data_IF_769871416998
#
_entry.id   IF_769871416998
#
_cell.length_a   1.000
_cell.length_b   1.000
_cell.length_c   1.000
_cell.angle_alpha   90.00
_cell.angle_beta   90.00
_cell.angle_gamma   90.00
#
_symmetry.space_group_name_H-M   'P 1'
#
loop_
_entity.id
_entity.type
_entity.pdbx_description
1 polymer ?
#
# COMPACT_ATOMS: atom_id res chain seq x y z
N UNK A 1 14.98 -2.49 -7.97
CA UNK A 1 13.83 -1.89 -8.40
C UNK A 1 12.66 -1.73 -7.49
N UNK A 2 12.44 -3.01 -7.43
CA UNK A 2 10.95 -3.34 -6.48
C UNK A 2 11.05 -2.64 -4.83
N UNK A 3 12.02 -3.13 -4.59
CA UNK A 3 12.36 -3.26 -2.88
C UNK A 3 12.18 -1.48 -2.59
N UNK A 4 12.82 -0.06 -3.52
CA UNK A 4 12.69 0.86 -3.74
C UNK A 4 11.48 1.27 -3.72
N UNK A 5 10.78 0.79 -4.60
CA UNK A 5 8.97 0.79 -4.43
C UNK A 5 8.57 0.83 -3.30
N UNK A 6 8.31 -0.32 -2.84
CA UNK A 6 8.25 -0.70 -1.79
C UNK A 6 8.37 0.11 -0.50
N UNK A 7 9.58 1.16 0.11
CA UNK A 7 10.04 1.82 0.42
C UNK A 7 9.26 2.87 0.56
N UNK A 8 9.03 3.56 -0.77
CA UNK A 8 7.71 4.64 -1.15
C UNK A 8 6.74 4.58 -0.70
N UNK A 9 6.26 3.19 -0.39
CA UNK A 9 4.77 3.27 -0.65
C UNK A 9 4.75 3.46 1.46
N UNK A 10 5.47 2.29 1.50
CA UNK A 10 5.38 1.79 3.24
C UNK A 10 5.59 2.75 4.16
N UNK A 11 6.63 3.62 3.84
CA UNK A 11 6.96 4.69 4.74
C UNK A 11 6.06 5.97 5.01
N UNK A 12 5.45 6.73 4.02
CA UNK A 12 5.08 7.41 3.84
C UNK A 12 3.20 6.93 4.22
N UNK A 13 2.64 5.82 3.82
CA UNK A 13 1.86 4.88 4.38
C UNK A 13 1.82 4.67 6.04
N UNK A 14 2.80 4.83 6.70
CA UNK A 14 3.26 4.74 8.10
C UNK A 14 3.31 6.13 8.34
N UNK A 15 3.51 7.48 7.85
CA UNK A 15 3.52 8.46 8.76
C UNK A 15 1.72 8.54 8.74
N UNK A 16 1.30 8.48 7.66
CA UNK A 16 -0.36 9.26 7.40
C UNK A 16 -0.74 8.22 8.47
N UNK A 17 -0.34 6.93 8.72
CA UNK A 17 -1.10 6.13 10.14
C UNK A 17 -1.40 6.89 11.42
N UNK A 18 -0.08 6.89 11.62
CA UNK A 18 0.37 7.56 12.96
C UNK A 18 -0.69 9.45 12.51
N UNK A 19 -0.78 10.20 11.92
CA UNK A 19 -1.37 11.16 12.17
C UNK A 19 -3.03 10.46 11.84
N UNK A 20 -3.64 9.84 11.24
CA UNK A 20 -5.22 9.18 11.50
C UNK A 20 -5.33 8.65 12.86
N UNK A 21 -4.07 8.19 13.81
CA UNK A 21 -4.25 7.17 14.83
C UNK A 21 -4.66 8.54 16.02
N UNK A 22 -4.06 9.68 15.36
CA UNK A 22 -4.14 11.09 16.40
C UNK A 22 -5.06 12.05 16.20
N UNK A 23 -5.58 11.25 15.09
CA UNK A 23 -6.76 12.68 14.57
C UNK A 23 -7.96 12.00 14.98
N UNK A 24 -8.20 10.19 15.24
CA UNK A 24 -9.35 10.13 15.02
C UNK A 24 -9.58 9.76 16.99
N UNK A 25 -8.46 9.18 17.58
CA UNK A 25 -8.64 8.86 18.78
C UNK A 25 -8.61 10.27 19.51
N UNK A 26 -8.20 11.81 18.77
CA UNK A 26 -8.77 12.62 19.53
C UNK A 26 -10.04 13.33 19.75
N UNK A 27 -10.78 12.18 18.78
CA UNK A 27 -12.32 12.80 18.65
C UNK A 27 -12.96 11.07 19.68
N UNK A 28 -12.87 10.40 19.16
CA UNK A 28 -13.31 8.98 19.95
C UNK A 28 -12.46 8.27 21.07
N UNK A 29 -13.10 8.07 22.19
CA UNK A 29 -12.27 7.44 23.27
C UNK A 29 -12.50 5.99 22.74
N UNK A 30 -10.96 5.20 22.67
CA UNK A 30 -10.79 4.16 22.68
C UNK A 30 -11.36 3.23 23.43
N UNK A 31 -12.38 3.37 24.75
CA UNK A 31 -12.92 2.86 25.66
C UNK A 31 -13.99 2.65 25.36
N UNK A 32 -14.81 3.50 24.64
CA UNK A 32 -16.37 3.67 24.04
C UNK A 32 -16.34 3.00 22.89
N UNK A 33 -15.77 1.93 22.31
CA UNK A 33 -15.38 1.16 21.26
C UNK A 33 -16.36 -0.10 21.42
N UNK A 34 -17.69 -0.11 21.08
CA UNK A 34 -18.50 -1.24 21.69
C UNK A 34 -18.08 -2.66 20.23
N UNK A 35 -17.79 -3.56 20.49
CA UNK A 35 -18.08 -4.52 19.55
C UNK A 35 -19.09 -5.78 19.83
N UNK A 36 -19.91 -5.65 18.77
CA UNK A 36 -21.37 -6.33 18.64
C UNK A 36 -22.25 -6.24 19.76
N UNK A 37 -21.81 -4.60 20.74
CA UNK A 37 -22.96 -4.18 21.97
C UNK A 37 -21.93 -5.15 23.05
N UNK A 38 -21.00 -5.53 23.51
CA UNK A 38 -19.96 -5.55 24.50
C UNK A 38 -19.42 -4.81 24.51
N UNK A 39 -18.26 -4.42 25.20
CA UNK A 39 -17.42 -3.83 25.93
C UNK A 39 -16.03 -4.48 25.37
N UNK A 40 -15.44 -3.59 24.26
CA UNK A 40 -13.92 -4.34 23.78
C UNK A 40 -13.27 -4.77 24.95
N UNK A 41 -12.93 -6.17 25.34
CA UNK A 41 -12.02 -6.68 26.04
C UNK A 41 -10.40 -6.38 26.34
N UNK A 42 -10.22 -5.42 24.50
CA UNK A 42 -8.64 -5.53 24.76
C UNK A 42 -8.06 -4.33 25.22
N UNK A 43 -7.12 -3.90 25.64
CA UNK A 43 -6.31 -2.88 26.49
C UNK A 43 -6.63 -1.76 25.88
N UNK A 44 -6.37 0.15 26.40
CA UNK A 44 -6.20 0.85 25.63
C UNK A 44 -5.22 1.13 24.73
N UNK A 45 -4.00 -0.11 25.01
CA UNK A 45 -3.27 0.20 23.78
C UNK A 45 -2.91 -1.21 22.71
N UNK A 46 -4.06 -2.09 22.88
CA UNK A 46 -4.57 -3.03 21.87
C UNK A 46 -5.68 -2.37 20.97
N UNK A 47 -6.44 -1.65 21.25
CA UNK A 47 -6.86 -0.60 20.34
C UNK A 47 -6.08 0.23 19.67
N UNK A 48 -5.45 1.20 20.18
CA UNK A 48 -4.51 1.48 19.08
C UNK A 48 -3.40 0.95 18.14
N UNK A 49 -2.67 0.19 18.64
CA UNK A 49 -2.03 -0.78 17.68
C UNK A 49 -2.99 -1.36 16.89
N UNK A 50 -3.95 -1.92 17.24
CA UNK A 50 -4.93 -2.50 15.89
C UNK A 50 -5.08 -1.49 14.76
N UNK A 51 -5.54 -0.58 15.62
CA UNK A 51 -6.19 0.26 14.67
C UNK A 51 -4.92 1.09 13.56
N UNK A 52 -4.20 1.50 14.11
CA UNK A 52 -2.89 1.77 13.92
C UNK A 52 -2.18 0.78 12.69
N UNK A 53 -2.24 -0.62 12.60
CA UNK A 53 -2.15 -1.34 11.45
C UNK A 53 -3.17 -1.21 10.25
N UNK A 54 -4.20 -1.29 10.62
CA UNK A 54 -5.51 -1.38 10.01
C UNK A 54 -5.34 0.14 9.07
N UNK A 55 -5.20 1.35 9.70
CA UNK A 55 -4.76 2.76 9.14
C UNK A 55 -3.71 2.51 8.26
N UNK A 56 -3.01 2.08 8.70
CA UNK A 56 -1.22 1.81 7.73
C UNK A 56 -1.40 0.59 6.50
N UNK A 57 -2.39 -0.25 6.72
CA UNK A 57 -1.90 -1.20 5.82
C UNK A 57 -3.69 -0.84 4.55
N UNK A 58 -4.91 0.10 4.98
CA UNK A 58 -5.45 0.59 3.92
C UNK A 58 -4.81 1.97 3.45
N UNK A 59 -3.95 2.18 4.05
CA UNK A 59 -3.12 3.30 3.65
C UNK A 59 -2.01 2.77 2.27
N UNK A 60 -1.28 1.73 2.32
CA UNK A 60 -0.79 1.20 1.79
C UNK A 60 -1.01 0.78 0.84
N UNK A 61 -2.40 -0.20 0.67
CA UNK A 61 -3.33 -0.82 -0.50
C UNK A 61 -3.28 0.87 -1.10
N UNK A 62 -3.83 1.37 -0.70
CA UNK A 62 -4.51 2.35 -1.77
C UNK A 62 -2.91 3.45 -2.32
N UNK A 63 -1.66 2.89 -2.12
CA UNK A 63 -0.39 3.69 -2.58
C UNK A 63 -0.17 2.66 -3.47
N UNK A 64 -0.45 1.30 -3.70
CA UNK A 64 0.25 -0.04 -3.73
C UNK A 64 -0.90 -0.17 -5.05
N UNK A 65 -2.21 0.31 -5.23
CA UNK A 65 -3.50 -0.35 -6.01
C UNK A 65 -2.64 1.26 -7.13
N UNK A 66 -2.56 2.85 -6.83
CA UNK A 66 -2.67 3.76 -7.43
C UNK A 66 -0.73 3.96 -8.20
N UNK A 67 -0.17 3.16 -7.81
CA UNK A 67 0.95 2.54 -8.06
C UNK A 67 1.31 1.59 -9.27
N UNK A 68 0.43 0.56 -9.57
CA UNK A 68 0.05 -0.32 -10.13
C UNK A 68 -0.22 -0.16 -11.63
N UNK A 69 -1.74 0.99 -11.02
CA UNK A 69 -2.61 1.60 -12.28
C UNK A 69 -2.04 2.75 -12.80
N UNK A 70 -0.79 3.19 -12.56
CA UNK A 70 0.40 4.06 -12.88
C UNK A 70 1.64 3.55 -13.28
N UNK A 71 1.42 2.09 -13.84
CA UNK A 71 2.69 1.52 -14.50
C UNK A 71 2.44 1.79 -15.98
N UNK A 72 3.34 1.95 -16.63
CA UNK A 72 3.40 2.38 -17.90
C UNK A 72 3.11 1.26 -18.81
N UNK A 73 3.06 0.97 -19.83
CA UNK A 73 2.56 -0.07 -21.30
C UNK A 73 3.84 -0.69 -21.66
N UNK A 74 5.09 0.41 -21.52
CA UNK A 74 6.38 -0.19 -21.90
C UNK A 74 6.93 -0.97 -20.97
N UNK A 75 6.42 -0.87 -19.30
CA UNK A 75 7.13 -1.51 -18.01
C UNK A 75 6.51 -3.07 -17.65
N UNK A 76 4.76 -3.08 -18.51
CA UNK A 76 3.90 -3.88 -18.40
C UNK A 76 4.64 -5.07 -19.42
N UNK A 77 4.42 -4.85 -20.90
CA UNK A 77 4.67 -5.33 -21.70
C UNK A 77 5.98 -5.70 -21.99
N UNK A 78 7.43 -5.47 -21.25
CA UNK A 78 8.42 -5.35 -21.61
C UNK A 78 9.00 -6.61 -22.08
N UNK A 79 9.36 -6.69 -23.73
CA UNK A 79 10.32 -7.65 -24.34
C UNK A 79 11.00 -8.54 -23.56
N UNK A 80 11.31 -9.98 -23.41
CA UNK A 80 12.10 -10.39 -22.46
C UNK A 80 13.16 -10.67 -23.61
N UNK A 81 13.07 -10.94 -24.85
CA UNK A 81 13.98 -11.23 -25.34
C UNK A 81 15.36 -10.31 -25.94
N UNK A 82 16.47 -10.47 -26.34
CA UNK A 82 17.40 -9.30 -26.63
C UNK A 82 17.15 -9.28 -28.30
N UNK A 83 17.09 -8.15 -28.76
CA UNK A 83 16.57 -7.56 -29.98
C UNK A 83 17.38 -8.79 -30.97
N UNK A 84 18.16 -9.68 -30.72
CA UNK A 84 18.93 -10.47 -32.76
C UNK A 84 18.03 -10.97 -32.28
N UNK A 85 17.58 -12.11 -30.73
CA UNK A 85 16.88 -13.21 -30.81
C UNK A 85 15.42 -13.10 -30.84
N UNK A 86 14.96 -12.27 -31.09
CA UNK A 86 13.17 -11.87 -31.87
C UNK A 86 12.93 -12.32 -32.87
N UNK A 87 12.16 -13.41 -32.83
CA UNK A 87 11.56 -14.12 -34.37
C UNK A 87 10.91 -13.07 -35.23
N UNK A 88 11.29 -13.39 -36.55
CA UNK A 88 10.75 -12.74 -37.67
C UNK A 88 8.93 -12.45 -37.62
N UNK A 89 8.98 -11.33 -37.16
CA UNK A 89 6.90 -10.38 -37.17
C UNK A 89 6.88 -10.47 -35.80
N UNK A 90 7.94 -9.81 -34.79
CA UNK A 90 7.62 -9.58 -33.42
C UNK A 90 7.56 -8.60 -33.92
N UNK A 91 6.50 -7.24 -32.94
CA UNK A 91 6.30 -5.78 -33.11
C UNK A 91 7.08 -4.69 -32.46
N UNK A 92 8.52 -5.63 -31.73
CA UNK A 92 9.36 -4.64 -31.06
C UNK A 92 10.75 -4.80 -31.77
N UNK A 93 11.31 -4.94 -33.02
CA UNK A 93 12.71 -4.58 -33.67
C UNK A 93 13.30 -3.68 -33.48
N UNK A 94 12.89 -2.73 -33.22
CA UNK A 94 13.82 -1.61 -32.67
C UNK A 94 14.21 -0.99 -30.96
N UNK A 95 14.82 -0.67 -30.99
CA UNK A 95 15.78 -0.31 -30.19
C UNK A 95 14.39 -0.14 -28.75
N UNK A 96 14.50 -0.08 -27.64
CA UNK A 96 13.19 0.46 -26.63
C UNK A 96 13.45 1.30 -26.14
#
# INVERSE_FOLDING_TARGET
MASQRWMWIVWPAFLVAGILEVLVFAMVDPQDLHWFGQPVAISRQGVYTLAFFVFWLIAMLSSGLTTLLSMSPFEVNRCPLPPDARPDGCPKQGPC
#
